data_IF_914236132554
#
_entry.id   IF_914236132554
#
_cell.length_a   1.000
_cell.length_b   1.000
_cell.length_c   1.000
_cell.angle_alpha   90.00
_cell.angle_beta   90.00
_cell.angle_gamma   90.00
#
_symmetry.space_group_name_H-M   'P 1'
#
loop_
_entity.id
_entity.type
_entity.pdbx_description
1 polymer ?
#
# COMPACT_ATOMS: atom_id res chain seq x y z
N UNK A 1 -29.54 4.79 -27.94
CA UNK A 1 -28.42 4.97 -26.40
C UNK A 1 -27.42 3.80 -26.87
N UNK A 2 -25.73 3.90 -27.26
CA UNK A 2 -25.47 2.56 -26.72
C UNK A 2 -25.11 1.75 -25.67
N UNK A 3 -24.62 1.22 -26.11
CA UNK A 3 -24.27 0.04 -24.64
C UNK A 3 -23.08 0.61 -23.86
N UNK A 4 -22.22 1.59 -24.57
CA UNK A 4 -21.17 2.28 -24.39
C UNK A 4 -21.53 3.83 -23.78
N UNK A 5 -22.73 4.00 -24.00
CA UNK A 5 -23.00 5.43 -23.06
C UNK A 5 -23.81 5.06 -21.42
N UNK A 6 -24.59 4.10 -21.98
CA UNK A 6 -25.39 3.10 -20.65
C UNK A 6 -24.46 2.78 -19.61
N UNK A 7 -23.52 2.15 -20.24
CA UNK A 7 -21.89 1.97 -19.15
C UNK A 7 -21.09 3.11 -18.58
N UNK A 8 -21.27 3.87 -18.98
CA UNK A 8 -20.58 4.73 -18.92
C UNK A 8 -21.62 5.73 -18.07
N UNK A 9 -22.80 5.88 -18.46
CA UNK A 9 -23.38 6.47 -17.34
C UNK A 9 -23.97 6.15 -16.23
N UNK A 10 -23.94 4.46 -16.03
CA UNK A 10 -23.88 3.60 -14.82
C UNK A 10 -22.63 3.81 -14.06
N UNK A 11 -21.29 3.88 -14.59
CA UNK A 11 -20.24 4.09 -13.85
C UNK A 11 -20.27 5.22 -13.46
N UNK A 12 -20.62 6.04 -13.90
CA UNK A 12 -20.80 8.37 -13.43
C UNK A 12 -21.83 7.78 -12.60
N UNK A 13 -22.97 7.50 -12.39
CA UNK A 13 -23.93 7.30 -11.26
C UNK A 13 -23.64 6.67 -9.95
N UNK A 14 -22.53 5.66 -10.26
CA UNK A 14 -21.60 4.81 -8.72
C UNK A 14 -20.80 5.53 -8.48
N UNK A 15 -19.93 6.57 -8.95
CA UNK A 15 -19.56 7.48 -8.65
C UNK A 15 -19.92 8.46 -7.75
N UNK A 16 -21.42 8.86 -8.27
CA UNK A 16 -21.99 10.34 -7.33
C UNK A 16 -22.86 9.71 -6.37
N UNK A 17 -23.27 8.53 -6.47
CA UNK A 17 -23.67 8.02 -4.74
C UNK A 17 -22.19 7.71 -3.72
N UNK A 18 -21.31 7.36 -3.98
CA UNK A 18 -20.60 7.59 -2.98
C UNK A 18 -20.11 9.04 -2.55
N UNK A 19 -20.02 10.18 -3.46
CA UNK A 19 -19.73 11.21 -2.68
C UNK A 19 -20.79 11.59 -1.97
N UNK A 20 -21.61 11.58 -2.22
CA UNK A 20 -23.02 12.04 -0.96
C UNK A 20 -22.93 11.30 0.05
N UNK A 21 -22.30 10.57 0.43
CA UNK A 21 -22.05 9.50 1.59
C UNK A 21 -20.84 9.95 2.23
N UNK A 22 -20.01 10.63 1.47
CA UNK A 22 -18.83 11.09 1.83
C UNK A 22 -19.06 12.59 2.47
N UNK A 23 -19.78 12.90 1.98
CA UNK A 23 -20.56 14.34 2.77
C UNK A 23 -21.03 14.29 3.68
N UNK A 24 -22.12 12.84 4.58
CA UNK A 24 -22.12 12.31 6.09
C UNK A 24 -21.49 12.33 7.46
N UNK A 25 -20.27 12.57 6.94
CA UNK A 25 -19.54 12.63 8.40
C UNK A 25 -19.04 10.61 8.54
N UNK A 26 -18.57 10.17 7.42
CA UNK A 26 -18.39 8.69 8.04
C UNK A 26 -17.23 8.39 7.05
N UNK A 27 -16.37 9.31 7.40
CA UNK A 27 -15.01 9.53 6.73
C UNK A 27 -14.05 7.46 6.69
N UNK A 28 -14.01 7.11 5.75
CA UNK A 28 -13.61 5.64 5.88
C UNK A 28 -11.86 5.45 6.30
N UNK A 29 -12.20 5.40 7.48
CA UNK A 29 -10.62 5.14 7.77
C UNK A 29 -10.09 4.09 8.18
N UNK A 30 -9.64 3.91 7.00
CA UNK A 30 -8.68 2.59 6.69
C UNK A 30 -7.32 2.38 7.50
N UNK A 31 -7.95 1.40 8.24
CA UNK A 31 -6.17 0.42 9.13
C UNK A 31 -5.60 -0.04 8.17
N UNK A 32 -4.28 -0.60 9.24
CA UNK A 32 -3.45 -1.23 8.07
C UNK A 32 -3.69 -2.53 8.10
N UNK A 33 -4.30 -3.44 8.70
CA UNK A 33 -4.68 -4.76 8.39
C UNK A 33 -5.10 -4.31 6.62
N UNK A 34 -6.56 -4.15 6.66
CA UNK A 34 -7.08 -3.54 5.60
C UNK A 34 -6.60 -3.20 4.39
N UNK A 35 -5.15 -2.58 4.63
CA UNK A 35 -4.69 -2.01 3.26
C UNK A 35 -3.89 -3.20 3.01
N UNK A 36 -3.34 -3.72 4.15
CA UNK A 36 -2.68 -5.02 3.92
C UNK A 36 -3.22 -6.19 2.80
N UNK A 37 -4.59 -6.74 3.44
CA UNK A 37 -5.45 -7.09 2.57
C UNK A 37 -5.79 -6.98 1.39
N UNK A 38 -6.15 -5.59 1.26
CA UNK A 38 -5.92 -5.06 -0.18
C UNK A 38 -4.77 -5.18 -1.27
N UNK A 39 -3.42 -5.22 -0.73
CA UNK A 39 -2.93 -5.01 -1.43
C UNK A 39 -2.13 -6.79 -1.76
N UNK A 40 -2.33 -7.28 -0.53
CA UNK A 40 -2.46 -8.78 -1.35
C UNK A 40 -3.48 -9.21 -2.22
N UNK A 41 -4.43 -8.95 -1.88
CA UNK A 41 -5.98 -9.07 -3.01
C UNK A 41 -5.04 -8.75 -4.75
N UNK A 42 -4.00 -7.43 -4.43
CA UNK A 42 -3.68 -6.92 -5.70
C UNK A 42 -2.46 -7.54 -6.28
N UNK A 43 -1.88 -8.93 -5.54
CA UNK A 43 -0.46 -9.53 -6.00
C UNK A 43 0.72 -9.11 -5.15
N UNK A 44 0.20 -8.39 -4.06
CA UNK A 44 1.70 -7.96 -3.47
C UNK A 44 1.59 -9.08 -2.32
N UNK A 45 2.26 -10.49 -2.31
CA UNK A 45 1.97 -11.79 -1.47
C UNK A 45 3.24 -11.97 -0.42
N UNK A 46 4.70 -11.17 -0.64
CA UNK A 46 5.68 -11.38 0.17
C UNK A 46 5.53 -10.99 1.06
N UNK A 47 6.26 -11.27 2.45
CA UNK A 47 6.56 -10.96 3.35
C UNK A 47 7.90 -10.01 3.39
N UNK A 48 8.32 -8.76 3.32
CA UNK A 48 9.78 -8.94 3.60
C UNK A 48 10.45 -7.93 4.90
N UNK A 49 11.23 -8.92 5.25
CA UNK A 49 11.82 -8.09 6.29
C UNK A 49 13.10 -8.07 6.21
N UNK A 50 13.63 -6.26 7.12
CA UNK A 50 14.75 -6.04 6.81
C UNK A 50 16.47 -6.46 7.49
N UNK A 51 17.05 -6.66 6.68
CA UNK A 51 18.54 -6.95 7.28
C UNK A 51 18.94 -5.56 7.01
N UNK A 52 20.08 -5.33 7.50
CA UNK A 52 21.34 -4.03 7.50
C UNK A 52 21.49 -3.85 6.36
N UNK A 53 21.63 -4.30 5.01
CA UNK A 53 21.86 -3.69 3.76
C UNK A 53 20.84 -4.47 2.75
N UNK A 54 19.63 -4.80 3.09
CA UNK A 54 19.29 -5.45 2.34
C UNK A 54 17.74 -5.90 2.68
N UNK A 55 16.59 -6.20 1.91
CA UNK A 55 15.30 -6.95 2.08
C UNK A 55 15.55 -8.72 1.97
N UNK A 56 14.51 -9.39 2.63
CA UNK A 56 14.55 -10.91 2.61
C UNK A 56 13.23 -11.35 2.44
N UNK A 57 12.93 -12.00 1.85
CA UNK A 57 11.08 -12.76 1.49
C UNK A 57 11.34 -14.25 1.62
N UNK A 58 10.50 -15.12 2.14
CA UNK A 58 10.34 -16.63 2.05
C UNK A 58 10.98 -16.72 2.78
N UNK A 59 11.24 -16.79 3.96
CA UNK A 59 12.51 -17.11 5.10
C UNK A 59 13.71 -16.91 4.83
N UNK A 60 14.22 -16.35 3.87
CA UNK A 60 15.56 -16.11 3.49
C UNK A 60 15.82 -16.48 2.55
N UNK A 61 15.10 -16.98 1.72
CA UNK A 61 15.55 -17.52 0.39
C UNK A 61 15.80 -16.53 -0.78
N UNK A 62 14.90 -15.15 -0.42
CA UNK A 62 15.55 -14.29 -1.90
C UNK A 62 16.25 -13.04 -0.89
N UNK A 63 17.03 -12.39 -1.54
CA UNK A 63 17.52 -11.21 -0.76
C UNK A 63 17.65 -10.17 -1.84
N UNK A 64 16.79 -8.76 -1.37
CA UNK A 64 16.73 -8.06 -2.39
C UNK A 64 17.42 -6.54 -1.85
N UNK A 65 18.58 -6.43 -2.63
CA UNK A 65 19.38 -5.10 -2.31
C UNK A 65 18.90 -3.99 -3.10
N UNK A 66 19.47 -2.75 -2.29
CA UNK A 66 18.82 -1.32 -2.88
C UNK A 66 18.49 -1.36 -4.27
N UNK A 67 19.86 -2.05 -5.34
CA UNK A 67 19.17 -2.13 -6.67
C UNK A 67 18.05 -2.97 -7.01
N UNK A 68 17.77 -3.43 -6.65
CA UNK A 68 16.97 -4.88 -7.00
C UNK A 68 15.40 -4.72 -6.71
N UNK A 69 14.88 -3.23 -6.08
CA UNK A 69 13.78 -3.11 -5.53
C UNK A 69 13.35 -1.65 -5.79
N UNK A 70 12.00 -1.65 -6.11
CA UNK A 70 11.35 -0.26 -6.33
C UNK A 70 10.12 -0.40 -5.38
N UNK A 71 10.00 1.42 -5.17
CA UNK A 71 8.59 1.34 -4.11
C UNK A 71 7.47 1.67 -4.88
N UNK A 72 6.67 1.03 -5.14
CA UNK A 72 5.35 1.35 -5.99
C UNK A 72 4.47 2.41 -5.27
N UNK A 73 4.14 1.56 -3.88
CA UNK A 73 2.80 2.98 -3.00
C UNK A 73 3.82 3.08 -1.48
N UNK A 74 2.92 4.12 -0.57
CA UNK A 74 3.59 4.25 0.46
C UNK A 74 2.54 4.63 1.26
N UNK A 75 2.05 3.90 2.20
CA UNK A 75 0.65 4.51 3.06
C UNK A 75 2.10 4.22 4.79
N UNK A 76 0.83 5.71 5.32
CA UNK A 76 1.08 6.28 6.55
C UNK A 76 0.43 5.61 7.43
N UNK A 77 0.41 4.83 8.64
CA UNK A 77 -0.77 4.96 9.52
C UNK A 77 -0.12 5.41 10.86
N UNK A 78 -1.46 6.05 11.85
CA UNK A 78 -0.93 6.30 13.10
C UNK A 78 -1.81 5.76 13.97
N UNK A 79 -1.04 4.59 15.05
CA UNK A 79 -2.03 3.63 15.74
C UNK A 79 -2.72 4.54 16.70
N UNK A 80 -4.44 3.39 16.60
CA UNK A 80 -5.05 3.87 17.27
C UNK A 80 -4.72 3.97 18.98
N UNK A 81 -3.80 3.09 19.14
CA UNK A 81 -3.46 3.18 20.64
C UNK A 81 -2.23 4.19 21.45
N UNK A 82 -1.62 4.46 20.67
CA UNK A 82 -0.58 5.82 20.76
C UNK A 82 -0.79 6.37 19.55
N UNK A 83 -0.97 7.99 19.41
CA UNK A 83 -0.76 8.84 18.06
C UNK A 83 0.42 8.49 17.85
N UNK A 84 1.60 8.87 18.97
CA UNK A 84 2.88 9.01 18.78
C UNK A 84 3.27 7.84 18.10
N UNK A 85 2.60 6.44 18.28
CA UNK A 85 2.97 5.12 17.46
C UNK A 85 2.94 5.31 15.76
N UNK A 86 3.97 5.43 15.05
CA UNK A 86 3.24 5.49 13.12
C UNK A 86 3.93 4.22 12.72
N UNK A 87 3.42 3.84 11.92
CA UNK A 87 3.67 3.11 10.55
C UNK A 87 4.00 3.27 9.17
N UNK A 88 4.93 2.79 8.42
CA UNK A 88 4.60 2.94 7.14
C UNK A 88 4.88 1.72 6.40
N UNK A 89 3.52 1.36 5.97
CA UNK A 89 3.49 0.04 4.84
C UNK A 89 3.83 0.58 3.62
N UNK A 90 5.14 -0.11 2.58
CA UNK A 90 5.88 -0.39 1.59
C UNK A 90 5.49 -1.44 0.55
N UNK A 91 4.50 -1.30 -0.42
CA UNK A 91 4.69 -2.07 -1.28
C UNK A 91 5.62 -2.24 -2.24
N UNK A 92 6.27 -3.21 -2.47
CA UNK A 92 7.73 -3.35 -3.39
C UNK A 92 7.77 -4.01 -4.61
N UNK A 93 8.02 -3.61 -5.33
CA UNK A 93 8.46 -4.90 -6.70
C UNK A 93 9.89 -5.17 -6.85
N UNK A 94 10.28 -6.18 -7.33
CA UNK A 94 11.75 -6.59 -7.78
C UNK A 94 11.53 -7.74 -9.09
N UNK A 95 11.67 -7.16 -9.81
CA UNK A 95 12.23 -7.60 -11.21
C UNK A 95 12.79 -8.74 -11.49
N UNK A 96 14.00 -9.00 -10.73
CA UNK A 96 14.89 -10.04 -10.72
C UNK A 96 14.21 -10.77 -10.09
N UNK A 97 13.49 -11.31 -9.56
CA UNK A 97 12.70 -12.39 -8.51
C UNK A 97 11.18 -12.34 -8.75
N UNK A 98 10.48 -11.64 -9.76
CA UNK A 98 9.18 -11.34 -9.69
C UNK A 98 8.64 -10.87 -8.45
N UNK A 99 9.07 -10.63 -7.50
CA UNK A 99 8.39 -10.68 -6.07
C UNK A 99 7.65 -9.32 -6.13
N UNK A 100 6.69 -9.19 -5.12
CA UNK A 100 5.80 -8.30 -4.67
C UNK A 100 5.51 -8.03 -3.51
N UNK A 101 5.94 -7.77 -2.81
CA UNK A 101 6.00 -7.49 -0.99
C UNK A 101 5.65 -6.39 -0.28
N UNK A 102 5.54 -6.65 0.38
CA UNK A 102 4.66 -5.84 1.73
C UNK A 102 6.05 -5.61 2.86
N UNK A 103 7.00 -4.52 2.85
CA UNK A 103 7.83 -4.27 4.35
C UNK A 103 6.82 -3.14 5.23
N UNK A 104 7.15 -3.12 6.52
CA UNK A 104 6.29 -2.48 7.60
C UNK A 104 7.20 -1.93 7.66
N UNK A 105 7.15 -0.57 8.50
CA UNK A 105 8.67 0.13 9.19
C UNK A 105 7.73 0.88 10.36
N UNK A 106 7.89 0.15 11.76
CA UNK A 106 7.50 0.92 12.66
C UNK A 106 7.80 1.64 13.51
N UNK A 107 7.46 3.14 13.57
CA UNK A 107 8.04 4.00 14.46
C UNK A 107 7.79 4.02 16.01
N UNK A 108 9.13 3.62 16.86
CA UNK A 108 8.58 3.97 17.93
C UNK A 108 9.95 3.52 18.67
N UNK A 109 10.60 2.82 20.07
CA UNK A 109 11.77 2.17 20.55
C UNK A 109 12.40 1.27 19.74
N UNK A 110 12.20 0.86 18.81
CA UNK A 110 12.19 0.07 17.62
C UNK A 110 12.17 0.62 16.37
N UNK A 111 13.63 0.81 16.14
CA UNK A 111 13.85 1.34 14.58
C UNK A 111 14.79 0.22 13.70
N UNK A 112 14.30 0.07 12.20
CA UNK A 112 15.09 -0.76 11.70
C UNK A 112 16.49 -0.15 11.18
N UNK A 113 17.87 -1.16 11.99
CA UNK A 113 19.33 -0.37 11.59
C UNK A 113 19.40 -0.81 9.81
N UNK A 114 19.26 0.46 9.25
CA UNK A 114 19.27 0.27 7.64
C UNK A 114 20.62 0.65 7.76
N UNK A 115 21.43 0.28 6.70
CA UNK A 115 22.86 1.01 6.05
C UNK A 115 22.17 2.46 5.40
N UNK A 116 23.32 2.96 5.49
CA UNK A 116 22.89 4.73 4.58
C UNK A 116 22.86 3.89 3.09
N UNK A 117 23.05 3.08 2.35
CA UNK A 117 22.69 2.57 0.81
C UNK A 117 21.10 2.23 0.95
N UNK A 118 20.60 1.54 1.76
CA UNK A 118 19.32 1.01 1.99
C UNK A 118 18.48 2.50 2.37
N UNK A 119 18.63 3.50 2.87
CA UNK A 119 18.68 4.55 3.59
C UNK A 119 17.88 5.69 2.19
N UNK A 120 19.41 6.20 1.84
CA UNK A 120 19.13 6.19 0.44
C UNK A 120 18.06 5.51 -0.74
N UNK A 121 18.13 4.56 -0.91
CA UNK A 121 17.03 3.70 -2.08
C UNK A 121 15.95 4.22 -1.83
N UNK A 122 15.03 3.92 -0.39
CA UNK A 122 13.55 4.42 0.38
C UNK A 122 13.95 5.71 0.14
N UNK A 123 14.75 6.97 0.70
CA UNK A 123 14.66 8.10 0.55
C UNK A 123 14.47 8.62 -1.24
N UNK A 124 15.14 7.81 -2.17
CA UNK A 124 15.19 8.28 -3.77
C UNK A 124 13.60 7.78 -4.41
N UNK A 125 13.73 6.53 -3.55
CA UNK A 125 12.11 5.70 -4.04
C UNK A 125 10.94 6.54 -3.23
N UNK A 126 10.61 7.25 -2.66
CA UNK A 126 9.96 7.99 -1.94
C UNK A 126 10.08 9.63 -2.49
N UNK A 127 11.18 9.94 -3.19
CA UNK A 127 11.03 11.20 -4.10
C UNK A 127 10.40 10.78 -5.34
N UNK A 128 10.21 9.45 -6.15
CA UNK A 128 9.31 9.28 -7.29
C UNK A 128 8.53 8.75 -7.16
N UNK A 129 7.55 7.71 -6.00
CA UNK A 129 6.85 8.03 -5.66
C UNK A 129 5.33 9.06 -5.54
N UNK A 130 4.64 9.39 -7.00
CA UNK A 130 3.33 10.25 -6.61
C UNK A 130 2.71 9.74 -5.37
N UNK A 131 2.91 10.70 -4.66
CA UNK A 131 1.76 10.47 -3.02
C UNK A 131 0.34 10.43 -3.92
N UNK A 132 -0.39 9.81 -3.55
CA UNK A 132 -1.98 8.66 -4.10
C UNK A 132 -2.80 9.89 -3.53
N UNK A 133 -2.85 10.66 -4.40
CA UNK A 133 -4.23 12.60 -4.13
C UNK A 133 -5.28 10.87 -4.38
N UNK A 134 -5.18 9.86 -5.31
CA UNK A 134 -6.16 8.53 -5.72
C UNK A 134 -6.35 7.20 -4.36
N UNK A 135 -5.62 7.59 -3.18
CA UNK A 135 -5.84 6.87 -1.95
C UNK A 135 -7.16 5.73 -1.85
N UNK A 136 -8.57 6.98 -1.95
CA UNK A 136 -9.78 6.51 -2.48
C UNK A 136 -10.26 6.07 -3.47
N UNK A 137 -9.49 6.06 -4.62
CA UNK A 137 -9.42 5.50 -5.58
C UNK A 137 -9.31 4.02 -6.17
N UNK A 138 -8.01 3.90 -5.71
CA UNK A 138 -7.66 2.80 -5.90
C UNK A 138 -7.75 1.73 -4.61
N UNK A 139 -8.28 1.83 -3.30
CA UNK A 139 -8.46 0.86 -2.56
C UNK A 139 -9.75 0.62 -2.73
N UNK A 140 -10.61 1.31 -3.57
CA UNK A 140 -12.20 1.15 -3.85
C UNK A 140 -11.99 -0.22 -4.90
N UNK A 141 -10.99 -0.09 -5.99
CA UNK A 141 -10.84 -1.26 -6.60
C UNK A 141 -10.06 -1.99 -6.47
N UNK A 142 -9.81 -2.42 -5.27
CA UNK A 142 -9.51 -3.67 -4.89
C UNK A 142 -10.47 -4.67 -3.37
N UNK A 143 -11.49 -3.55 -2.90
CA UNK A 143 -12.20 -3.98 -1.94
C UNK A 143 -13.32 -4.87 -2.59
N UNK A 144 -13.26 -6.40 -2.02
CA UNK A 144 -14.06 -7.33 -2.66
C UNK A 144 -15.68 -6.89 -2.47
N UNK A 145 -16.06 -6.83 -3.55
CA UNK A 145 -17.95 -6.83 -3.70
C UNK A 145 -18.29 -8.05 -2.40
N UNK A 146 -18.35 -6.73 -1.54
CA UNK A 146 -19.03 -7.17 0.03
C UNK A 146 -20.71 -8.22 -0.26
N UNK A 147 -20.39 -9.53 -0.57
CA UNK A 147 -21.94 -10.37 -0.87
C UNK A 147 -22.39 -9.90 -0.08
N UNK A 148 -23.22 -9.42 0.69
CA UNK A 148 -23.99 -9.29 1.39
C UNK A 148 -25.29 -10.73 1.21
N UNK A 149 -25.37 -12.21 1.83
CA UNK A 149 -25.94 -12.91 2.04
C UNK A 149 -27.17 -12.51 3.10
#
# INVERSE_FOLDING_TARGET
>A
MTLSTLFKKILRLRTKLDDDQMKAGTGFMLCLSDTITTLQSGGYTENLVPGYDHLTCQSGKYTLYPKDFFIDEIFRFENSSDPSDQSILYAITCDKHNIRGLYIESYGVYHDELSAAMLERIKYCRAQCKSPSAYKDKVRSYAPETTLK
#
